data_IF_461544535286
#
_entry.id   IF_461544535286
#
_cell.length_a   1.000
_cell.length_b   1.000
_cell.length_c   1.000
_cell.angle_alpha   90.00
_cell.angle_beta   90.00
_cell.angle_gamma   90.00
#
_symmetry.space_group_name_H-M   'P 1'
#
loop_
_entity.id
_entity.type
_entity.pdbx_description
1 polymer ?
#
# COMPACT_ATOMS: atom_id res chain seq x y z
N UNK A 1 -16.09 16.52 -16.02
CA UNK A 1 -16.32 17.35 -14.74
C UNK A 1 -15.35 17.41 -14.04
N UNK A 2 -15.78 19.20 -13.52
CA UNK A 2 -14.63 19.86 -12.70
C UNK A 2 -14.52 19.98 -11.66
N UNK A 3 -13.52 20.23 -10.41
CA UNK A 3 -13.23 19.92 -9.51
C UNK A 3 -13.42 21.33 -9.02
N UNK A 4 -14.09 21.69 -7.68
CA UNK A 4 -14.21 22.89 -6.97
C UNK A 4 -13.89 22.41 -5.61
N UNK A 5 -13.24 23.51 -4.70
CA UNK A 5 -13.06 23.78 -3.16
C UNK A 5 -14.65 23.97 -2.45
N UNK A 6 -14.41 23.20 -1.56
CA UNK A 6 -15.73 23.76 -0.92
C UNK A 6 -15.91 25.13 -0.15
N UNK A 7 -17.30 25.35 0.09
CA UNK A 7 -17.45 26.75 -0.08
C UNK A 7 -18.29 26.87 0.82
N UNK A 8 -18.53 27.67 1.99
CA UNK A 8 -19.61 27.81 3.18
C UNK A 8 -20.92 27.79 2.40
N UNK A 9 -22.01 26.73 2.68
CA UNK A 9 -22.97 26.82 2.79
C UNK A 9 -23.34 25.70 1.84
N UNK A 10 -22.37 24.76 0.85
CA UNK A 10 -22.20 23.48 -0.01
C UNK A 10 -22.30 22.04 0.51
N UNK A 11 -22.40 21.32 0.22
CA UNK A 11 -23.08 19.98 0.80
C UNK A 11 -21.52 18.88 1.02
N UNK A 12 -21.46 18.83 2.23
CA UNK A 12 -20.21 18.41 2.79
C UNK A 12 -20.31 16.93 3.60
N UNK A 13 -19.38 16.11 3.22
CA UNK A 13 -19.27 14.46 3.88
C UNK A 13 -18.85 14.95 4.63
N UNK A 14 -19.25 13.91 5.58
CA UNK A 14 -18.63 13.67 7.15
C UNK A 14 -19.35 12.48 8.12
N UNK A 15 -18.29 12.11 8.94
CA UNK A 15 -18.45 11.31 9.75
C UNK A 15 -18.42 9.66 8.43
N UNK A 16 -17.36 9.51 7.78
CA UNK A 16 -16.79 8.50 6.85
C UNK A 16 -15.96 7.60 7.97
N UNK A 17 -16.41 6.54 7.83
CA UNK A 17 -16.04 5.38 8.72
C UNK A 17 -15.88 4.49 7.61
N UNK A 18 -15.29 3.02 7.95
CA UNK A 18 -15.13 1.89 7.21
C UNK A 18 -14.92 0.69 8.54
N UNK A 19 -15.91 -0.29 7.77
CA UNK A 19 -15.53 -1.73 8.03
C UNK A 19 -15.48 -2.80 7.23
N UNK A 20 -14.13 -3.27 7.36
CA UNK A 20 -13.67 -4.53 7.00
C UNK A 20 -14.12 -5.93 7.47
N UNK A 21 -14.54 -6.79 6.69
CA UNK A 21 -15.46 -8.15 6.92
C UNK A 21 -15.55 -8.77 5.30
N UNK A 22 -15.31 -10.12 5.60
CA UNK A 22 -14.98 -11.33 4.87
C UNK A 22 -14.58 -10.66 3.06
N UNK A 23 -13.35 -10.15 3.22
CA UNK A 23 -13.16 -9.56 1.61
C UNK A 23 -13.78 -8.55 1.56
N UNK A 24 -14.89 -7.74 2.02
CA UNK A 24 -15.46 -6.51 1.87
C UNK A 24 -15.44 -5.42 2.59
N UNK A 25 -14.91 -4.10 1.93
CA UNK A 25 -15.33 -3.09 2.91
C UNK A 25 -16.55 -2.38 2.88
N UNK A 26 -17.32 -2.08 3.89
CA UNK A 26 -18.48 -1.22 3.72
C UNK A 26 -18.22 0.16 4.61
N UNK A 27 -18.27 1.34 3.61
CA UNK A 27 -17.97 2.30 3.60
C UNK A 27 -19.73 2.90 4.61
N UNK A 28 -19.26 4.27 5.16
CA UNK A 28 -20.60 4.92 5.87
C UNK A 28 -20.44 6.02 6.28
N UNK A 29 -20.69 7.14 5.83
CA UNK A 29 -21.04 8.34 6.16
C UNK A 29 -21.93 8.89 6.40
N UNK A 30 -22.38 10.61 6.99
CA UNK A 30 -23.62 11.22 7.44
C UNK A 30 -24.13 11.34 5.29
N UNK A 31 -25.31 11.04 5.37
CA UNK A 31 -25.79 11.39 3.61
C UNK A 31 -25.76 12.96 3.97
N UNK A 32 -26.05 13.75 3.10
CA UNK A 32 -26.24 15.37 3.04
C UNK A 32 -27.60 15.67 3.20
N UNK A 33 -28.39 16.26 3.59
CA UNK A 33 -29.68 16.70 2.95
C UNK A 33 -30.36 17.30 1.77
N UNK A 34 -31.23 16.88 1.14
CA UNK A 34 -31.60 17.12 -0.27
C UNK A 34 -30.40 16.38 -1.46
N UNK A 35 -28.98 16.42 -1.34
CA UNK A 35 -28.19 15.31 -2.00
C UNK A 35 -28.62 14.17 -2.59
N UNK A 36 -28.41 13.97 -3.88
CA UNK A 36 -29.78 12.95 -4.21
C UNK A 36 -28.59 11.47 -4.69
N UNK A 37 -27.27 11.77 -4.88
CA UNK A 37 -26.14 11.06 -5.43
C UNK A 37 -24.80 11.74 -4.99
N UNK A 38 -23.54 10.67 -4.95
CA UNK A 38 -22.24 10.95 -4.39
C UNK A 38 -21.81 10.71 -5.65
N UNK A 39 -20.56 10.77 -5.96
CA UNK A 39 -19.37 10.19 -6.71
C UNK A 39 -18.03 9.39 -5.68
N UNK A 40 -17.79 8.27 -5.73
CA UNK A 40 -17.27 7.74 -5.21
C UNK A 40 -15.49 7.03 -5.90
N UNK A 41 -14.46 7.55 -5.40
CA UNK A 41 -13.28 7.35 -5.99
C UNK A 41 -12.65 6.36 -5.13
N UNK A 42 -12.47 5.53 -5.83
CA UNK A 42 -11.54 4.45 -5.06
C UNK A 42 -10.09 4.53 -5.87
N UNK A 43 -9.12 4.56 -5.07
CA UNK A 43 -7.43 4.57 -5.05
C UNK A 43 -7.13 3.41 -4.20
N UNK A 44 -6.02 2.49 -4.93
CA UNK A 44 -5.76 0.97 -4.51
C UNK A 44 -3.92 2.16 -4.34
N UNK A 45 -3.13 2.29 -3.43
CA UNK A 45 -2.19 2.38 -3.43
C UNK A 45 -1.54 0.76 -2.94
N UNK A 46 -1.31 0.28 -4.10
CA UNK A 46 -0.41 -1.20 -4.12
C UNK A 46 1.11 -0.90 -4.06
N UNK A 47 1.71 -0.06 -3.84
CA UNK A 47 2.80 0.58 -4.33
C UNK A 47 3.69 0.14 -5.56
N UNK A 48 3.01 0.16 -6.49
CA UNK A 48 2.93 -0.47 -7.70
C UNK A 48 2.48 0.63 -9.10
N UNK A 49 1.59 1.55 -8.54
CA UNK A 49 1.53 2.77 -9.81
C UNK A 49 2.31 3.67 -9.00
N UNK A 50 2.82 4.56 -10.09
CA UNK A 50 3.24 5.80 -10.00
C UNK A 50 2.27 6.97 -9.44
N UNK A 51 2.33 8.29 -8.12
CA UNK A 51 1.69 8.82 -7.65
C UNK A 51 0.94 9.38 -9.53
N UNK A 52 -0.53 8.62 -9.11
CA UNK A 52 -1.36 9.57 -10.13
C UNK A 52 -1.66 10.98 -10.41
N UNK A 53 -0.68 11.53 -10.78
CA UNK A 53 -1.15 13.28 -11.15
C UNK A 53 -2.19 13.33 -11.94
N UNK A 54 -3.05 12.89 -11.79
CA UNK A 54 -4.68 13.11 -12.41
C UNK A 54 -5.37 12.03 -12.21
N UNK A 55 -6.92 12.40 -11.22
CA UNK A 55 -7.80 11.32 -11.76
C UNK A 55 -7.98 11.07 -13.05
N UNK A 56 -7.96 9.65 -13.30
CA UNK A 56 -8.24 8.97 -14.40
C UNK A 56 -9.97 8.91 -14.14
N UNK A 57 -10.89 9.60 -15.18
CA UNK A 57 -12.43 9.42 -15.03
C UNK A 57 -12.99 8.43 -14.92
N UNK A 58 -12.55 7.51 -15.35
CA UNK A 58 -12.91 5.77 -14.92
C UNK A 58 -12.89 5.15 -13.89
N UNK A 59 -12.50 6.15 -12.52
CA UNK A 59 -12.29 5.65 -11.70
C UNK A 59 -13.32 5.88 -10.56
N UNK A 60 -14.36 7.09 -11.02
CA UNK A 60 -15.39 7.33 -10.41
C UNK A 60 -16.95 6.56 -10.64
N UNK A 61 -17.61 5.99 -9.75
CA UNK A 61 -18.65 5.44 -9.29
C UNK A 61 -20.10 6.67 -9.01
N UNK A 62 -20.62 6.95 -9.97
CA UNK A 62 -21.96 7.80 -9.04
C UNK A 62 -22.55 6.48 -8.34
N UNK A 63 -23.09 7.11 -7.18
CA UNK A 63 -23.89 6.02 -6.33
C UNK A 63 -24.73 7.30 -5.68
N UNK A 64 -26.13 6.58 -5.78
CA UNK A 64 -27.61 7.11 -5.60
C UNK A 64 -27.52 7.15 -3.19
N UNK A 65 -28.41 7.83 -3.17
CA UNK A 65 -29.08 7.42 -2.13
C UNK A 65 -29.77 6.41 -1.58
N UNK A 66 -30.50 5.94 -2.85
CA UNK A 66 -31.48 4.99 -2.56
C UNK A 66 -30.63 4.06 -2.62
N UNK A 67 -29.25 3.41 -3.04
CA UNK A 67 -28.04 2.50 -3.48
C UNK A 67 -27.83 2.44 -1.82
N UNK A 68 -27.60 3.76 -1.32
CA UNK A 68 -26.83 3.82 -0.21
C UNK A 68 -27.60 3.16 1.40
N UNK A 69 -29.34 3.53 1.22
CA UNK A 69 -30.21 3.17 1.58
C UNK A 69 -30.31 1.76 2.08
N UNK A 70 -30.27 1.17 0.73
CA UNK A 70 -30.69 -0.17 0.09
C UNK A 70 -29.59 -1.26 0.82
N UNK A 71 -28.07 -0.53 1.03
CA UNK A 71 -27.31 -1.93 0.87
C UNK A 71 -26.53 -1.06 2.67
N UNK A 72 -26.72 0.15 3.41
CA UNK A 72 -27.03 0.41 4.56
C UNK A 72 -25.36 0.84 4.32
N UNK A 73 -24.90 1.59 3.44
CA UNK A 73 -23.35 1.79 3.36
C UNK A 73 -23.20 1.51 1.44
N UNK A 74 -21.97 2.10 1.30
CA UNK A 74 -21.39 1.59 0.02
C UNK A 74 -20.67 0.35 0.45
N UNK A 75 -20.74 -0.70 -0.08
CA UNK A 75 -20.31 -1.92 -0.14
C UNK A 75 -19.64 -2.27 -1.56
N UNK A 76 -18.01 -2.49 -1.13
CA UNK A 76 -16.98 -2.73 -2.24
C UNK A 76 -16.52 -4.02 -1.78
N UNK A 77 -15.61 -4.62 -2.62
CA UNK A 77 -15.26 -6.21 -3.15
C UNK A 77 -13.45 -5.50 -2.97
N UNK A 78 -13.24 -5.69 -1.64
CA UNK A 78 -11.20 -6.22 -1.51
C UNK A 78 -10.73 -7.04 -2.61
N UNK A 79 -10.52 -6.84 -3.41
CA UNK A 79 -9.24 -7.79 -3.87
C UNK A 79 -8.20 -6.99 -4.04
N UNK A 80 -6.75 -8.13 -2.80
CA UNK A 80 -5.72 -7.82 -3.10
C UNK A 80 -5.27 -7.54 -1.69
N UNK A 81 -4.33 -6.95 -1.41
CA UNK A 81 -3.43 -6.76 -0.13
C UNK A 81 -2.73 -5.24 -0.63
N UNK A 82 -2.79 -4.42 0.51
CA UNK A 82 -2.10 -2.93 0.46
C UNK A 82 -3.07 -1.79 0.79
N UNK A 83 -2.79 -0.40 0.45
CA UNK A 83 -3.25 0.33 1.07
C UNK A 83 -4.89 1.06 0.06
N UNK A 84 -5.91 0.85 0.94
CA UNK A 84 -6.66 1.60 -0.27
C UNK A 84 -7.04 2.69 0.43
N UNK A 85 -7.30 3.67 -0.35
CA UNK A 85 -8.33 5.30 -0.51
C UNK A 85 -9.14 5.60 -0.76
N UNK A 86 -10.44 5.97 -0.49
CA UNK A 86 -11.86 5.88 -1.38
C UNK A 86 -11.69 7.76 -0.70
N UNK A 87 -12.30 8.35 -1.74
CA UNK A 87 -13.66 9.65 -1.23
C UNK A 87 -14.70 10.13 -2.19
N UNK A 88 -15.01 10.15 -1.34
CA UNK A 88 -16.36 10.42 -1.46
C UNK A 88 -16.64 12.15 -1.85
N UNK A 89 -17.24 12.33 -2.93
CA UNK A 89 -17.30 13.84 -3.25
C UNK A 89 -19.22 13.77 -3.48
N UNK A 90 -19.10 14.92 -2.76
CA UNK A 90 -20.39 15.50 -3.07
C UNK A 90 -20.32 16.62 -4.61
N UNK A 91 -21.49 16.41 -4.91
CA UNK A 91 -21.54 16.80 -6.40
C UNK A 91 -22.46 18.59 -6.40
N UNK A 92 -22.51 19.52 -6.78
CA UNK A 92 -23.03 20.71 -7.07
C UNK A 92 -23.25 21.03 -8.62
N UNK A 93 -24.42 21.71 -8.73
CA UNK A 93 -24.72 21.97 -10.01
C UNK A 93 -25.13 23.15 -9.86
N UNK A 94 -24.33 24.48 -10.44
CA UNK A 94 -24.47 26.01 -10.31
C UNK A 94 -24.48 26.28 -11.96
N UNK A 95 -25.31 26.43 -12.40
CA UNK A 95 -25.53 27.51 -13.97
C UNK A 95 -24.93 26.69 -14.98
N UNK A 96 -25.67 25.08 -14.79
CA UNK A 96 -26.17 23.83 -15.76
C UNK A 96 -24.62 23.17 -15.46
N UNK A 97 -23.29 23.80 -15.04
CA UNK A 97 -22.22 22.98 -14.55
C UNK A 97 -22.06 22.12 -13.63
N UNK A 98 -22.20 20.56 -13.84
CA UNK A 98 -21.73 19.98 -12.37
C UNK A 98 -19.87 20.14 -11.79
N UNK A 99 -20.25 20.25 -10.79
CA UNK A 99 -18.68 19.99 -10.18
C UNK A 99 -18.83 18.95 -9.40
N UNK A 100 -17.23 18.67 -8.94
CA UNK A 100 -17.01 17.54 -7.67
C UNK A 100 -17.21 18.64 -6.90
N UNK A 101 -16.95 18.60 -5.15
CA UNK A 101 -16.38 19.18 -4.44
C UNK A 101 -15.40 18.94 -3.15
N UNK A 102 -14.30 19.44 -3.22
CA UNK A 102 -13.00 18.90 -2.43
C UNK A 102 -13.08 19.38 -1.39
N UNK A 103 -12.86 18.33 -0.27
CA UNK A 103 -13.16 19.53 1.18
C UNK A 103 -11.11 19.31 1.40
N UNK A 104 -11.00 20.75 1.65
CA UNK A 104 -9.80 20.62 2.12
C UNK A 104 -9.53 19.92 3.35
N UNK A 105 -10.05 19.66 4.49
CA UNK A 105 -10.21 18.92 5.39
C UNK A 105 -10.00 17.84 5.44
N UNK A 106 -10.02 17.08 4.37
CA UNK A 106 -10.46 15.85 4.02
C UNK A 106 -11.52 14.77 4.35
N UNK A 107 -12.28 15.30 5.44
CA UNK A 107 -12.98 14.93 6.08
C UNK A 107 -13.95 13.48 5.22
N UNK A 108 -13.73 13.38 3.65
CA UNK A 108 -14.64 13.53 2.92
C UNK A 108 -13.69 11.60 2.35
N UNK A 109 -12.09 11.44 2.94
CA UNK A 109 -11.66 10.69 2.05
C UNK A 109 -11.30 9.63 3.65
N UNK A 110 -11.16 8.34 3.83
CA UNK A 110 -10.47 7.48 4.57
C UNK A 110 -9.42 6.53 3.55
N UNK A 111 -8.44 6.35 4.22
CA UNK A 111 -7.41 5.63 4.28
C UNK A 111 -7.12 4.32 5.00
N UNK A 112 -7.23 2.75 4.16
CA UNK A 112 -7.11 1.44 5.36
C UNK A 112 -6.18 0.72 4.52
N UNK A 113 -5.53 -0.30 5.22
CA UNK A 113 -4.83 -1.51 5.01
C UNK A 113 -5.55 -2.43 4.82
N UNK A 114 -5.61 -3.13 3.72
CA UNK A 114 -6.32 -4.35 3.12
C UNK A 114 -5.54 -5.60 3.81
N UNK A 115 -4.36 -5.30 4.42
CA UNK A 115 -3.42 -6.81 4.76
C UNK A 115 -2.23 -6.14 4.40
N UNK A 116 -1.01 -6.80 5.23
CA UNK A 116 0.36 -6.67 4.81
C UNK A 116 0.73 -7.59 3.43
N UNK A 117 0.73 -7.61 2.72
CA UNK A 117 1.57 -8.49 1.74
C UNK A 117 3.33 -9.19 2.17
N UNK A 118 3.27 -10.96 2.10
CA UNK A 118 3.91 -11.19 2.63
C UNK A 118 5.45 -11.09 1.86
N UNK A 119 6.12 -11.26 2.21
CA UNK A 119 7.89 -11.04 2.01
C UNK A 119 8.59 -11.92 2.35
N UNK A 120 8.22 -12.81 1.58
CA UNK A 120 9.52 -14.97 2.58
C UNK A 120 10.73 -14.24 1.86
N UNK A 121 11.63 -14.49 2.59
CA UNK A 121 13.21 -15.19 2.17
C UNK A 121 13.63 -16.00 2.80
N UNK A 122 14.92 -16.37 2.24
CA UNK A 122 15.11 -17.70 2.46
C UNK A 122 17.28 -17.06 2.06
N UNK A 123 17.83 -17.53 3.27
CA UNK A 123 19.75 -17.54 2.57
C UNK A 123 20.36 -18.98 2.72
N UNK A 124 20.92 -19.26 1.86
CA UNK A 124 21.68 -20.36 1.60
C UNK A 124 23.26 -20.33 1.64
N UNK A 125 23.56 -20.97 2.52
CA UNK A 125 25.18 -20.45 2.48
C UNK A 125 25.77 -22.06 2.11
N UNK A 126 27.10 -21.83 1.25
CA UNK A 126 27.60 -23.17 0.59
C UNK A 126 28.79 -22.90 0.69
N UNK A 127 29.49 -24.00 2.03
CA UNK A 127 30.89 -23.50 2.27
C UNK A 127 31.70 -24.42 1.66
N UNK A 128 32.83 -24.87 1.23
CA UNK A 128 33.68 -25.83 0.76
C UNK A 128 34.92 -25.46 2.41
N UNK A 129 35.46 -26.79 2.83
CA UNK A 129 36.03 -27.15 3.99
C UNK A 129 37.43 -26.96 3.38
N UNK A 130 38.26 -25.52 4.53
CA UNK A 130 39.15 -25.04 4.55
C UNK A 130 39.28 -23.54 3.63
N UNK A 131 38.15 -23.01 2.74
CA UNK A 131 37.97 -21.97 2.19
C UNK A 131 37.73 -20.66 3.47
N UNK A 132 38.60 -19.58 3.01
CA UNK A 132 38.31 -18.58 3.86
C UNK A 132 37.07 -18.04 3.67
N UNK A 133 36.00 -17.94 2.36
CA UNK A 133 35.09 -17.84 2.14
C UNK A 133 33.97 -18.56 2.00
N UNK A 134 32.69 -18.43 1.98
CA UNK A 134 31.69 -18.77 1.98
C UNK A 134 30.86 -18.14 0.92
N UNK A 135 29.95 -18.72 -0.06
CA UNK A 135 28.72 -18.11 -1.29
C UNK A 135 27.32 -18.19 -0.41
N UNK A 136 27.08 -17.40 -0.55
CA UNK A 136 25.36 -16.68 0.37
C UNK A 136 24.92 -16.15 -1.14
N UNK A 137 23.36 -17.42 -1.58
CA UNK A 137 22.56 -17.35 -2.20
C UNK A 137 21.42 -17.00 -1.80
N UNK A 138 20.68 -15.93 -1.91
CA UNK A 138 19.57 -15.25 -1.20
C UNK A 138 18.12 -15.75 -2.10
N UNK A 139 17.75 -15.73 -1.75
CA UNK A 139 16.14 -15.82 -2.50
C UNK A 139 15.04 -15.39 -1.61
N UNK A 140 13.63 -14.49 -2.42
CA UNK A 140 12.71 -13.65 -2.05
C UNK A 140 11.97 -13.80 -2.70
N UNK A 141 10.53 -14.39 -1.82
CA UNK A 141 9.27 -14.98 -2.35
C UNK A 141 8.05 -13.58 -2.13
N UNK A 142 7.70 -12.84 -3.02
CA UNK A 142 6.94 -11.60 -2.78
C UNK A 142 5.48 -12.10 -3.38
N UNK A 143 4.53 -11.61 -2.50
CA UNK A 143 3.39 -11.93 -3.08
C UNK A 143 2.73 -10.99 -3.94
N UNK A 144 3.60 -9.70 -4.08
CA UNK A 144 3.36 -8.69 -4.88
C UNK A 144 4.57 -8.29 -5.10
N UNK A 145 4.69 -7.23 -6.43
CA UNK A 145 6.06 -6.86 -6.90
C UNK A 145 6.66 -6.04 -5.29
N UNK A 146 7.92 -5.80 -5.69
CA UNK A 146 8.78 -4.65 -4.62
C UNK A 146 9.65 -3.75 -4.84
N UNK A 147 9.21 -2.24 -4.59
CA UNK A 147 10.55 -1.53 -5.12
C UNK A 147 11.91 -2.14 -4.46
N UNK A 148 13.02 -1.58 -5.10
CA UNK A 148 14.28 -2.14 -4.60
C UNK A 148 14.60 -1.48 -3.71
N UNK A 149 14.39 -0.38 -3.04
CA UNK A 149 14.36 0.57 -2.11
C UNK A 149 14.09 -0.07 -0.70
N UNK A 150 12.88 -1.01 -1.02
CA UNK A 150 12.10 -1.05 0.48
C UNK A 150 12.88 -2.09 1.16
N UNK A 151 13.57 -2.90 0.52
CA UNK A 151 14.78 -3.79 1.27
C UNK A 151 16.12 -3.81 1.20
N UNK A 152 16.76 -4.00 2.19
CA UNK A 152 18.16 -4.22 1.93
C UNK A 152 18.79 -5.63 2.96
N UNK A 153 20.04 -6.20 2.65
CA UNK A 153 20.88 -6.82 3.28
C UNK A 153 21.87 -6.26 4.08
N UNK A 154 21.65 -6.96 5.36
CA UNK A 154 23.24 -6.38 6.38
C UNK A 154 24.19 -7.79 6.59
N UNK A 155 25.46 -7.13 6.00
CA UNK A 155 26.47 -8.37 6.69
C UNK A 155 27.72 -8.04 7.94
N UNK A 156 27.38 -8.75 8.65
CA UNK A 156 28.23 -8.55 10.17
C UNK A 156 29.21 -9.79 10.42
N UNK A 157 30.02 -9.30 10.96
CA UNK A 157 31.25 -10.32 11.34
C UNK A 157 30.71 -10.82 12.73
N UNK A 158 31.02 -12.25 12.83
CA UNK A 158 30.94 -13.48 14.49
C UNK A 158 29.44 -13.31 14.61
N UNK A 159 28.33 -12.87 14.10
CA UNK A 159 27.05 -12.95 14.52
C UNK A 159 25.74 -12.71 13.39
N UNK A 160 24.78 -13.04 13.28
CA UNK A 160 23.71 -12.34 13.07
C UNK A 160 23.52 -10.97 13.05
N UNK A 161 23.20 -10.17 11.96
CA UNK A 161 22.38 -8.60 12.46
C UNK A 161 21.21 -8.68 13.22
N UNK A 162 21.23 -7.88 13.94
CA UNK A 162 20.08 -7.54 14.50
C UNK A 162 18.93 -6.53 14.29
N UNK A 163 19.43 -5.65 13.40
CA UNK A 163 18.62 -4.42 12.64
C UNK A 163 19.19 -4.07 11.71
N UNK A 164 19.18 -2.74 10.71
CA UNK A 164 19.26 -2.56 9.81
C UNK A 164 20.80 -1.87 9.84
N UNK A 165 21.22 -0.98 11.08
CA UNK A 165 22.49 -0.65 11.91
C UNK A 165 23.42 -1.31 11.74
N UNK A 166 22.71 -2.78 12.65
CA UNK A 166 24.15 -3.48 13.52
C UNK A 166 24.89 -4.34 11.89
N UNK A 167 26.09 -3.78 11.50
CA UNK A 167 26.61 -4.14 10.19
C UNK A 167 26.91 -3.52 9.28
N UNK A 168 27.31 -4.14 7.79
CA UNK A 168 27.54 -3.24 6.64
C UNK A 168 26.27 -3.18 5.61
N UNK A 169 25.71 -2.21 5.76
CA UNK A 169 24.42 -2.30 4.48
C UNK A 169 24.71 -2.04 3.71
N UNK A 170 23.86 -3.24 2.44
CA UNK A 170 23.93 -3.19 1.40
C UNK A 170 22.57 -3.09 0.34
N UNK A 171 22.29 -2.04 -0.39
CA UNK A 171 20.50 -2.05 -0.86
C UNK A 171 20.67 -3.23 -2.35
N UNK A 172 19.31 -3.64 -3.03
CA UNK A 172 19.22 -3.93 -3.41
C UNK A 172 19.40 -3.43 -4.92
N UNK A 173 19.79 -3.29 -6.22
CA UNK A 173 19.83 -2.51 -7.39
C UNK A 173 18.93 -2.79 -7.94
N UNK A 174 18.11 -3.98 -8.26
CA UNK A 174 16.80 -4.55 -8.77
C UNK A 174 15.72 -4.55 -8.09
N UNK A 175 14.30 -3.87 -8.66
CA UNK A 175 13.16 -3.94 -7.89
C UNK A 175 12.81 -6.03 -7.64
N UNK A 176 11.72 -6.09 -7.16
CA UNK A 176 11.41 -7.54 -7.12
C UNK A 176 9.83 -7.82 -7.99
N UNK A 177 9.90 -9.06 -8.88
CA UNK A 177 8.72 -9.44 -9.26
C UNK A 177 7.86 -9.95 -8.29
N UNK A 178 6.63 -10.21 -8.47
CA UNK A 178 5.46 -10.94 -7.66
C UNK A 178 5.92 -12.15 -7.95
N UNK A 179 6.12 -13.11 -7.01
CA UNK A 179 6.49 -14.53 -6.88
C UNK A 179 7.97 -14.47 -6.88
N UNK A 180 8.91 -15.40 -7.06
CA UNK A 180 10.25 -16.17 -6.60
C UNK A 180 10.99 -15.20 -7.22
N UNK A 181 12.23 -14.44 -6.63
CA UNK A 181 13.20 -13.75 -7.19
C UNK A 181 14.38 -14.37 -6.37
N UNK A 182 15.31 -14.77 -7.68
CA UNK A 182 16.93 -15.67 -7.06
C UNK A 182 18.01 -14.16 -7.08
N UNK A 183 18.67 -13.93 -5.84
CA UNK A 183 19.23 -12.71 -6.22
C UNK A 183 20.71 -13.47 -6.45
N UNK A 184 21.68 -12.31 -7.56
CA UNK A 184 22.69 -13.14 -7.67
C UNK A 184 23.99 -13.32 -6.45
N UNK A 185 24.43 -14.62 -6.74
CA UNK A 185 25.02 -15.12 -5.23
C UNK A 185 26.46 -14.22 -4.74
N UNK A 186 26.66 -13.91 -3.61
CA UNK A 186 27.38 -13.18 -2.88
C UNK A 186 28.78 -13.98 -2.59
N UNK A 187 30.09 -13.51 -2.36
CA UNK A 187 31.29 -14.27 -1.65
C UNK A 187 31.14 -13.36 -0.54
N UNK A 188 31.31 -14.27 0.78
CA UNK A 188 31.76 -13.03 2.30
C UNK A 188 32.60 -13.89 2.87
N UNK A 189 33.03 -13.76 3.87
CA UNK A 189 34.27 -13.98 4.49
C UNK A 189 33.28 -15.31 5.60
N UNK A 190 34.11 -16.36 6.05
CA UNK A 190 33.61 -17.51 6.35
C UNK A 190 32.84 -16.91 7.65
N UNK A 191 33.10 -16.13 8.39
CA UNK A 191 32.55 -15.60 9.99
C UNK A 191 31.38 -14.27 9.57
N UNK A 192 31.62 -14.10 7.88
CA UNK A 192 30.05 -13.14 7.88
C UNK A 192 28.60 -13.58 7.86
N UNK A 193 28.25 -12.69 8.31
CA UNK A 193 26.71 -13.54 8.56
C UNK A 193 25.49 -12.47 8.02
N UNK A 194 24.69 -12.60 7.24
CA UNK A 194 23.48 -11.81 6.70
C UNK A 194 22.13 -11.77 6.97
N UNK A 195 20.97 -10.72 6.95
CA UNK A 195 19.96 -10.87 7.29
C UNK A 195 19.85 -9.83 6.60
N UNK A 196 17.98 -9.76 5.92
CA UNK A 196 17.08 -8.75 5.41
C UNK A 196 16.94 -8.30 6.61
N UNK A 197 16.44 -6.93 5.94
CA UNK A 197 15.40 -5.78 6.46
C UNK A 197 14.87 -4.83 5.94
N UNK A 198 13.86 -3.92 6.01
CA UNK A 198 12.93 -2.94 5.48
C UNK A 198 14.20 -1.98 5.82
N UNK A 199 14.39 -0.74 4.84
CA UNK A 199 15.47 0.06 4.75
C UNK A 199 14.79 1.34 5.33
N UNK A 200 13.39 1.43 5.70
CA UNK A 200 12.48 1.92 6.36
C UNK A 200 11.20 0.78 7.47
N UNK A 201 11.49 0.28 8.30
CA UNK A 201 10.95 -0.24 8.80
C UNK A 201 9.43 0.54 9.58
N UNK A 202 9.22 1.55 9.29
CA UNK A 202 7.99 2.20 10.25
C UNK A 202 6.93 2.61 9.09
N UNK A 203 7.95 2.96 7.76
CA UNK A 203 6.68 2.91 6.66
C UNK A 203 6.63 1.72 6.02
N UNK A 204 7.42 0.96 5.45
CA UNK A 204 6.98 -0.50 4.84
C UNK A 204 6.75 -1.52 6.11
N UNK A 205 6.64 -1.37 6.83
CA UNK A 205 5.99 -2.63 7.86
C UNK A 205 4.40 -2.21 8.14
N UNK A 206 4.10 -1.21 7.31
CA UNK A 206 2.63 -1.49 7.26
C UNK A 206 1.95 -1.40 6.41
N UNK A 207 2.88 -1.96 5.23
CA UNK A 207 2.48 -2.52 3.36
C UNK A 207 2.83 -3.91 3.72
N UNK A 208 4.03 -4.20 4.13
CA UNK A 208 4.76 -5.47 3.90
C UNK A 208 5.07 -6.09 5.70
N UNK A 209 5.08 -7.86 5.02
CA UNK A 209 5.47 -8.46 6.33
C UNK A 209 6.51 -9.37 6.37
N UNK A 210 7.96 -8.78 6.79
CA UNK A 210 9.01 -9.75 6.00
C UNK A 210 9.34 -11.15 7.10
N UNK A 211 9.16 -12.42 6.36
CA UNK A 211 9.69 -13.70 6.90
C UNK A 211 10.40 -14.32 6.72
N UNK A 212 11.64 -14.96 7.48
CA UNK A 212 12.35 -15.56 7.34
C UNK A 212 12.65 -16.88 7.12
N UNK A 213 12.46 -17.96 6.05
CA UNK A 213 12.13 -19.32 6.06
C UNK A 213 13.50 -19.76 5.69
#
# INVERSE_FOLDING_TARGET
MRFKNAEPGEWVIQGLSYQLEDGFCTLRWSWPPGLQAVYIHREMDDGFRPPAGALESGSLRLYTRDEYKANNGYRDRVDGIGQIMYTVYAMSSEDGEMALIRQPDEANSIQFSTGKAMLAYSIREKSRWLRPYKTIEIQVTAEVPVPKDVLCYVKKQGAYPVNKEDGILYPFVTDFAAGRNELPAIEVGKNDYIRLFFTDGKKYGQRYELVYR
#
